data_IF_583557815004
#
_entry.id   IF_583557815004
#
_cell.length_a   1.000
_cell.length_b   1.000
_cell.length_c   1.000
_cell.angle_alpha   90.00
_cell.angle_beta   90.00
_cell.angle_gamma   90.00
#
_symmetry.space_group_name_H-M   'P 1'
#
loop_
_entity.id
_entity.type
_entity.pdbx_description
1 polymer ?
#
# COMPACT_ATOMS: atom_id res chain seq x y z
N UNK A 1 1.92 26.34 -10.88
CA UNK A 1 1.21 25.35 -10.12
C UNK A 1 1.09 24.00 -11.07
N UNK A 2 2.19 22.94 -10.96
CA UNK A 2 1.57 21.86 -12.02
C UNK A 2 1.24 21.29 -10.91
N UNK A 3 -0.59 20.95 -10.36
CA UNK A 3 -1.23 20.18 -9.61
C UNK A 3 -1.07 18.52 -10.17
N UNK A 4 -0.58 17.20 -10.03
CA UNK A 4 -0.92 16.46 -10.01
C UNK A 4 -0.36 15.52 -8.40
N UNK A 5 -1.32 15.02 -7.49
CA UNK A 5 -1.42 14.57 -6.30
C UNK A 5 -0.34 13.14 -6.99
N UNK A 6 -0.21 11.91 -6.24
CA UNK A 6 0.31 10.56 -6.90
C UNK A 6 -0.88 9.85 -7.48
N UNK A 7 -0.20 9.24 -8.36
CA UNK A 7 -1.50 8.79 -9.19
C UNK A 7 -1.59 7.54 -8.69
N UNK A 8 -1.18 6.52 -8.06
CA UNK A 8 -1.53 5.74 -7.25
C UNK A 8 -1.28 6.55 -5.29
N UNK A 9 -2.07 6.14 -4.46
CA UNK A 9 -1.66 6.38 -3.14
C UNK A 9 -2.71 5.56 -2.53
N UNK A 10 -1.79 5.01 -1.67
CA UNK A 10 -2.44 3.90 -0.22
C UNK A 10 -1.96 4.33 1.00
N UNK A 11 -3.23 4.66 1.47
CA UNK A 11 -2.62 5.33 3.41
C UNK A 11 -3.36 4.19 4.49
N UNK A 12 -2.17 3.73 5.33
CA UNK A 12 -2.70 3.11 6.22
C UNK A 12 -3.53 1.80 6.15
N UNK A 13 -3.11 0.89 4.98
CA UNK A 13 -3.57 -0.41 4.33
C UNK A 13 -3.00 -1.31 4.73
N UNK A 14 -4.95 -2.55 5.59
CA UNK A 14 -4.06 -3.25 6.33
C UNK A 14 -4.40 -4.38 5.44
N UNK A 15 -4.23 -5.67 5.97
CA UNK A 15 -4.80 -6.99 5.06
C UNK A 15 -4.52 -7.77 6.18
N UNK A 16 -5.31 -8.38 6.61
CA UNK A 16 -5.43 -9.75 7.62
C UNK A 16 -6.44 -11.11 6.71
N UNK A 17 -5.60 -12.18 6.95
CA UNK A 17 -6.04 -13.47 5.70
C UNK A 17 -6.84 -14.68 6.57
N UNK A 18 -7.42 -14.78 6.73
CA UNK A 18 -7.91 -15.83 7.54
C UNK A 18 -8.91 -15.14 8.85
N UNK A 19 -9.27 -16.26 9.73
CA UNK A 19 -9.97 -15.26 11.26
C UNK A 19 -9.34 -16.80 12.08
N UNK A 20 -10.07 -15.92 13.70
CA UNK A 20 -10.19 -16.62 14.75
C UNK A 20 -8.49 -16.69 15.34
N UNK A 21 -8.46 -17.76 16.27
CA UNK A 21 -6.33 -18.00 16.11
C UNK A 21 -5.52 -18.07 15.34
N UNK A 22 -5.99 -18.75 13.93
CA UNK A 22 -5.25 -18.70 12.63
C UNK A 22 -4.94 -17.65 11.50
N UNK A 23 -5.81 -16.39 11.95
CA UNK A 23 -5.64 -15.21 11.20
C UNK A 23 -4.01 -14.48 11.67
N UNK A 24 -3.62 -14.19 10.11
CA UNK A 24 -2.63 -13.87 9.48
C UNK A 24 -2.57 -12.13 8.92
N UNK A 25 -1.60 -11.17 9.63
CA UNK A 25 -1.49 -9.92 9.26
C UNK A 25 -0.39 -9.69 8.62
N UNK A 26 -1.25 -9.79 7.09
CA UNK A 26 -0.32 -9.44 5.84
C UNK A 26 0.76 -8.22 5.78
N UNK A 27 -0.72 -7.34 5.63
CA UNK A 27 -0.28 -5.83 5.45
C UNK A 27 -0.30 -5.08 7.13
N UNK A 28 0.31 -4.57 7.64
CA UNK A 28 0.52 -3.80 8.58
C UNK A 28 0.47 -2.21 8.88
N UNK A 29 -0.14 -1.86 8.34
CA UNK A 29 -0.50 0.01 8.25
C UNK A 29 0.57 0.28 7.02
N UNK A 30 -0.12 0.15 5.59
CA UNK A 30 1.47 0.28 4.72
C UNK A 30 0.91 1.60 4.28
N UNK A 31 1.59 2.43 4.11
CA UNK A 31 1.72 4.18 3.02
C UNK A 31 2.06 4.08 2.03
N UNK A 32 1.83 3.98 1.09
CA UNK A 32 2.24 3.92 -0.33
C UNK A 32 1.57 5.15 -1.44
N UNK A 33 3.27 5.63 -1.95
CA UNK A 33 2.68 6.70 -2.99
C UNK A 33 3.29 6.43 -4.27
N UNK A 34 2.77 6.56 -5.35
CA UNK A 34 3.75 6.17 -6.76
C UNK A 34 3.10 7.51 -7.95
N UNK A 35 3.73 8.42 -7.96
CA UNK A 35 3.53 9.41 -8.88
C UNK A 35 3.43 8.90 -10.55
N UNK A 36 3.28 10.10 -11.20
CA UNK A 36 3.15 9.59 -12.57
C UNK A 36 4.54 9.62 -13.16
N UNK A 37 4.40 8.00 -14.03
CA UNK A 37 5.80 7.91 -14.82
C UNK A 37 6.58 7.15 -14.16
N UNK A 38 6.59 6.84 -12.48
CA UNK A 38 7.39 5.84 -11.68
C UNK A 38 6.99 4.60 -11.93
N UNK A 39 8.50 4.15 -12.15
CA UNK A 39 8.46 2.57 -12.18
C UNK A 39 8.81 1.96 -10.69
N UNK A 40 8.43 1.50 -10.30
CA UNK A 40 8.52 0.98 -8.66
C UNK A 40 8.27 -0.12 -8.30
N UNK A 41 9.33 -0.90 -8.22
CA UNK A 41 9.38 -2.78 -7.95
C UNK A 41 9.34 -2.72 -6.17
N UNK A 42 8.19 -4.00 -6.04
CA UNK A 42 8.44 -4.30 -4.77
C UNK A 42 8.79 -5.60 -4.74
N UNK A 43 10.03 -5.75 -3.70
CA UNK A 43 10.85 -6.72 -3.51
C UNK A 43 10.75 -7.13 -2.07
N UNK A 44 10.37 -8.83 -1.76
CA UNK A 44 10.04 -9.38 -0.50
C UNK A 44 9.74 -10.34 -0.82
#
# INVERSE_FOLDING_TARGET
>A
MSGAGPLIELSAITKTYGQGQAAFQALRGIDLAIGEGEFVAIMG
#
